data_IF_336837177044
#
_entry.id   IF_336837177044
#
_cell.length_a   1.000
_cell.length_b   1.000
_cell.length_c   1.000
_cell.angle_alpha   90.00
_cell.angle_beta   90.00
_cell.angle_gamma   90.00
#
_symmetry.space_group_name_H-M   'P 1'
#
loop_
_entity.id
_entity.type
_entity.pdbx_description
1 polymer ?
#
# COMPACT_ATOMS: atom_id res chain seq x y z
N UNK A 1 15.94 3.77 34.58
CA UNK A 1 14.71 4.29 34.54
C UNK A 1 13.30 3.22 34.36
N UNK A 2 12.60 2.98 35.19
CA UNK A 2 11.69 2.11 34.86
C UNK A 2 10.17 3.15 34.17
N UNK A 3 10.43 2.82 33.35
CA UNK A 3 9.48 3.72 32.26
C UNK A 3 7.67 2.63 31.88
N UNK A 4 7.93 2.45 33.64
CA UNK A 4 5.71 2.04 33.95
C UNK A 4 5.63 1.21 32.18
N UNK A 5 6.11 0.72 31.51
CA UNK A 5 5.62 0.08 30.22
C UNK A 5 5.25 0.60 29.73
N UNK A 6 5.67 2.25 29.62
CA UNK A 6 5.26 3.16 28.08
C UNK A 6 6.46 2.92 27.25
N UNK A 7 6.49 2.93 25.78
CA UNK A 7 7.41 3.12 25.02
C UNK A 7 7.37 4.56 24.02
N UNK A 8 8.51 5.56 24.11
CA UNK A 8 7.88 6.66 23.40
C UNK A 8 8.83 6.41 22.39
N UNK A 9 8.83 7.61 20.84
CA UNK A 9 9.54 7.81 19.81
C UNK A 9 11.12 8.33 20.51
N UNK A 10 11.18 8.90 21.31
CA UNK A 10 12.18 9.56 22.12
C UNK A 10 13.07 8.41 22.50
N UNK A 11 12.92 7.45 23.38
CA UNK A 11 13.07 6.73 24.26
C UNK A 11 13.61 5.28 23.00
N UNK A 12 12.76 5.18 22.20
CA UNK A 12 13.50 4.01 21.13
C UNK A 12 15.07 4.94 20.44
N UNK A 13 14.54 6.33 19.69
CA UNK A 13 15.80 7.47 19.52
C UNK A 13 17.19 7.06 20.20
N UNK A 14 17.01 7.10 21.61
CA UNK A 14 18.35 7.49 22.35
C UNK A 14 18.69 6.37 22.72
N UNK A 15 17.79 4.71 23.31
CA UNK A 15 18.05 3.77 22.71
C UNK A 15 18.97 3.62 21.76
N UNK A 16 19.20 3.23 20.40
CA UNK A 16 19.26 3.57 19.21
C UNK A 16 20.70 4.63 18.72
N UNK A 17 21.22 4.84 19.71
CA UNK A 17 22.52 6.10 19.58
C UNK A 17 23.56 5.64 19.74
N UNK A 18 23.88 4.66 20.97
CA UNK A 18 25.14 4.09 20.70
C UNK A 18 25.48 3.07 19.50
N UNK A 19 26.81 2.88 19.08
CA UNK A 19 26.80 2.40 17.60
C UNK A 19 26.46 0.76 18.14
N UNK A 20 26.78 0.57 19.03
CA UNK A 20 26.87 -0.67 19.81
C UNK A 20 25.41 -1.53 19.84
N UNK A 21 24.34 -0.61 19.70
CA UNK A 21 22.82 -0.61 19.92
C UNK A 21 22.17 -1.69 18.65
N UNK A 22 21.43 -2.78 18.95
CA UNK A 22 20.70 -3.72 17.85
C UNK A 22 19.61 -2.66 16.86
N UNK A 23 19.59 -1.59 17.20
CA UNK A 23 18.95 -0.75 16.45
C UNK A 23 19.70 0.19 15.57
N UNK A 24 20.91 0.71 16.00
CA UNK A 24 21.40 1.70 15.50
C UNK A 24 21.47 1.95 13.89
N UNK A 25 21.48 0.70 13.49
CA UNK A 25 21.21 0.72 11.61
C UNK A 25 19.99 1.13 11.06
N UNK A 26 19.01 0.41 12.03
CA UNK A 26 17.73 1.25 11.65
C UNK A 26 17.29 2.84 11.42
N UNK A 27 17.83 3.59 11.95
CA UNK A 27 17.81 5.30 11.99
C UNK A 27 19.30 5.37 11.05
N UNK A 28 18.96 6.58 10.49
CA UNK A 28 19.21 7.61 9.57
C UNK A 28 19.83 8.61 10.46
N UNK A 29 21.33 8.55 11.06
CA UNK A 29 22.29 9.41 12.11
C UNK A 29 22.61 10.30 10.78
N UNK A 30 22.94 10.79 9.66
CA UNK A 30 23.38 11.99 8.57
C UNK A 30 22.20 12.85 8.97
N UNK A 31 22.58 14.16 9.52
CA UNK A 31 21.41 14.99 9.43
C UNK A 31 20.76 15.27 8.50
N UNK A 32 21.39 15.69 7.35
CA UNK A 32 21.15 16.44 5.62
C UNK A 32 20.35 15.35 5.51
N UNK A 33 20.59 13.82 5.16
CA UNK A 33 19.92 12.74 4.64
C UNK A 33 18.27 12.67 5.19
N UNK A 34 19.01 12.70 6.91
CA UNK A 34 17.40 12.78 7.60
C UNK A 34 16.71 13.56 7.43
N UNK A 35 17.04 15.11 7.48
CA UNK A 35 16.08 15.94 7.02
C UNK A 35 15.42 15.94 5.64
N UNK A 36 16.08 15.62 4.58
CA UNK A 36 15.84 15.56 3.33
C UNK A 36 14.60 14.23 3.27
N UNK A 37 15.16 13.50 3.77
CA UNK A 37 13.69 12.02 4.02
C UNK A 37 12.54 12.44 4.54
N UNK A 38 12.86 13.11 5.97
CA UNK A 38 11.67 14.04 6.30
C UNK A 38 10.59 14.98 5.43
N UNK A 39 11.62 15.87 4.64
CA UNK A 39 10.65 16.87 3.47
C UNK A 39 9.91 15.98 2.86
N UNK A 40 9.91 14.68 2.07
CA UNK A 40 9.91 13.82 1.32
C UNK A 40 8.73 12.93 1.87
N UNK A 41 8.60 12.93 2.95
CA UNK A 41 7.68 12.52 4.35
C UNK A 41 6.54 13.51 4.30
N UNK A 42 6.78 14.89 4.39
CA UNK A 42 5.70 16.05 4.48
C UNK A 42 5.19 15.82 2.82
N UNK A 43 6.31 16.02 2.12
CA UNK A 43 5.58 16.31 0.30
C UNK A 43 4.66 15.24 0.25
N UNK A 44 4.90 13.70 0.71
CA UNK A 44 4.05 12.51 0.54
C UNK A 44 2.27 12.51 1.17
N UNK A 45 2.87 13.49 2.51
CA UNK A 45 1.76 13.59 3.55
C UNK A 45 0.69 14.62 2.91
N UNK A 46 1.18 15.76 2.17
CA UNK A 46 0.23 17.14 1.26
C UNK A 46 0.11 15.75 0.01
N UNK A 47 0.57 15.51 -0.83
CA UNK A 47 -0.14 14.86 -2.20
C UNK A 47 -1.47 13.45 -1.70
N UNK A 48 -1.28 13.32 -0.49
CA UNK A 48 -1.76 12.37 -0.16
C UNK A 48 -3.09 13.16 0.49
N UNK A 49 -3.58 14.42 1.04
CA UNK A 49 -4.26 15.30 1.12
C UNK A 49 -4.99 15.69 0.37
N UNK A 50 -4.40 15.92 -1.45
CA UNK A 50 -5.00 16.27 -2.49
C UNK A 50 -6.80 15.56 -2.72
N UNK A 51 -7.80 16.77 -2.37
CA UNK A 51 -8.89 15.74 -3.22
C UNK A 51 -9.15 16.74 -4.28
N UNK A 52 -9.87 15.99 -5.30
CA UNK A 52 -10.83 16.44 -6.08
C UNK A 52 -12.51 15.67 -5.97
N UNK A 53 -13.25 16.59 -6.38
CA UNK A 53 -15.16 16.73 -6.25
C UNK A 53 -14.87 15.55 -7.91
N UNK A 54 -15.54 14.46 -7.43
CA UNK A 54 -15.81 13.31 -7.92
C UNK A 54 -16.81 13.81 -8.98
N UNK A 55 -17.06 13.83 -10.75
CA UNK A 55 -18.16 14.45 -10.94
C UNK A 55 -19.58 13.25 -10.90
N UNK A 56 -19.22 11.86 -10.54
CA UNK A 56 -20.59 10.88 -10.51
C UNK A 56 -21.04 10.87 -9.02
N UNK A 57 -20.20 11.19 -8.39
CA UNK A 57 -20.83 10.87 -6.83
C UNK A 57 -20.93 12.56 -6.35
N UNK A 58 -20.34 13.66 -6.71
CA UNK A 58 -20.08 15.05 -6.21
C UNK A 58 -19.67 15.14 -4.92
N UNK A 59 -18.35 13.87 -4.05
CA UNK A 59 -18.23 13.98 -3.46
C UNK A 59 -16.44 14.17 -3.22
N UNK A 60 -16.04 14.28 -2.52
CA UNK A 60 -13.77 14.71 -1.93
C UNK A 60 -13.38 13.45 -2.13
N UNK A 61 -12.87 13.09 -3.42
CA UNK A 61 -12.14 12.13 -3.85
C UNK A 61 -10.72 11.89 -3.94
N UNK A 62 -9.27 11.20 -3.47
CA UNK A 62 -8.40 11.14 -3.26
C UNK A 62 -7.84 11.72 -4.86
N UNK A 63 -7.08 12.65 -5.47
CA UNK A 63 -6.60 13.42 -6.36
C UNK A 63 -5.51 12.07 -7.10
N UNK A 64 -4.66 11.60 -6.21
CA UNK A 64 -3.56 11.20 -6.78
C UNK A 64 -3.57 9.87 -5.78
N UNK A 65 -2.97 8.52 -6.72
CA UNK A 65 -2.66 7.22 -5.99
C UNK A 65 -0.94 7.25 -5.97
N UNK A 66 -0.11 5.94 -5.64
CA UNK A 66 1.18 5.74 -5.31
C UNK A 66 1.13 4.39 -6.33
N UNK A 67 1.73 4.65 -7.45
CA UNK A 67 1.29 3.07 -7.97
C UNK A 67 2.82 3.26 -8.88
N UNK A 68 3.27 1.62 -9.13
CA UNK A 68 4.66 1.51 -9.80
C UNK A 68 4.20 1.61 -11.34
N UNK A 69 5.14 2.30 -11.93
CA UNK A 69 5.05 2.67 -13.15
C UNK A 69 6.05 1.82 -14.00
N UNK A 70 6.03 0.96 -15.05
CA UNK A 70 7.00 0.72 -15.29
C UNK A 70 7.01 1.06 -16.89
N UNK A 71 7.86 1.71 -17.37
CA UNK A 71 8.16 1.92 -19.00
C UNK A 71 9.37 1.33 -19.28
N UNK A 72 8.90 0.85 -21.05
CA UNK A 72 10.36 0.32 -21.96
C UNK A 72 11.68 0.45 -21.19
N UNK A 73 12.31 -0.72 -21.23
CA UNK A 73 13.71 -0.34 -21.24
C UNK A 73 14.10 0.48 -19.64
N UNK A 74 13.26 1.15 -18.70
CA UNK A 74 13.41 1.72 -17.59
C UNK A 74 13.20 0.76 -16.33
N UNK A 75 13.93 0.55 -15.31
CA UNK A 75 13.50 0.26 -13.61
C UNK A 75 12.03 0.72 -13.15
N UNK A 76 11.26 -0.35 -12.65
CA UNK A 76 10.16 0.27 -11.99
C UNK A 76 10.12 1.08 -10.95
N UNK A 77 9.22 2.68 -11.34
CA UNK A 77 9.45 3.73 -10.18
C UNK A 77 8.51 3.82 -9.81
N UNK A 78 8.05 4.06 -8.39
CA UNK A 78 7.25 4.74 -7.56
C UNK A 78 6.35 6.13 -7.54
N UNK A 79 5.49 6.16 -8.54
CA UNK A 79 4.90 7.66 -8.50
C UNK A 79 3.41 8.01 -8.51
N UNK A 80 2.90 9.09 -8.03
CA UNK A 80 1.93 9.82 -8.06
C UNK A 80 0.95 9.87 -9.40
N UNK A 81 0.40 9.36 -9.37
CA UNK A 81 -0.42 9.43 -10.76
C UNK A 81 -2.41 9.98 -10.36
N UNK A 82 -2.61 10.22 -11.64
CA UNK A 82 -4.24 11.02 -10.91
C UNK A 82 -4.88 9.92 -10.85
N UNK A 83 -6.23 10.34 -10.06
CA UNK A 83 -6.82 8.77 -9.66
C UNK A 83 -7.36 8.35 -11.16
N UNK A 84 -7.65 9.21 -11.86
CA UNK A 84 -8.72 9.15 -13.41
C UNK A 84 -8.14 7.94 -13.97
N UNK A 85 -6.42 8.52 -14.37
CA UNK A 85 -5.66 7.61 -15.15
C UNK A 85 -5.20 6.10 -14.10
N UNK A 86 -5.41 6.10 -13.31
CA UNK A 86 -5.25 5.25 -12.23
C UNK A 86 -6.09 4.11 -12.34
N UNK A 87 -7.27 4.56 -12.81
CA UNK A 87 -8.67 3.92 -13.16
C UNK A 87 -9.39 3.34 -14.27
N UNK A 88 -8.90 4.10 -15.06
CA UNK A 88 -8.76 3.71 -16.74
C UNK A 88 -7.53 2.94 -17.00
N UNK A 89 -6.80 2.81 -16.41
CA UNK A 89 -5.47 1.66 -16.93
C UNK A 89 -5.61 0.32 -15.85
N UNK A 90 -5.85 -0.40 -16.96
CA UNK A 90 -5.73 -2.42 -15.71
C UNK A 90 -4.64 -2.37 -15.01
N UNK A 91 -3.70 -1.88 -15.59
CA UNK A 91 -2.42 -2.77 -14.86
C UNK A 91 -2.61 -2.10 -13.29
N UNK A 92 -2.44 -0.46 -13.40
CA UNK A 92 -2.65 0.35 -12.22
C UNK A 92 -3.77 0.22 -11.65
N UNK A 93 -4.81 0.11 -12.13
CA UNK A 93 -5.81 -0.35 -11.03
C UNK A 93 -5.97 -1.50 -10.02
N UNK A 94 -4.98 -2.43 -11.10
CA UNK A 94 -5.00 -3.97 -10.25
C UNK A 94 -3.57 -3.86 -9.05
N UNK A 95 -3.00 -3.11 -9.24
CA UNK A 95 -1.90 -2.39 -7.93
C UNK A 95 -2.42 -1.63 -7.19
N UNK A 96 -3.79 -0.57 -7.49
CA UNK A 96 -4.73 0.14 -6.09
C UNK A 96 -5.36 -0.70 -5.78
N UNK A 97 -5.94 -1.45 -6.28
CA UNK A 97 -6.88 -2.79 -5.20
C UNK A 97 -5.69 -3.83 -4.85
N UNK A 98 -4.63 -4.31 -5.12
CA UNK A 98 -3.85 -5.11 -4.27
C UNK A 98 -2.78 -4.85 -3.12
N UNK A 99 -2.81 -3.41 -3.45
CA UNK A 99 -2.71 -1.98 -2.09
C UNK A 99 -3.57 -2.15 -0.99
N UNK A 100 -5.01 -1.95 -1.40
CA UNK A 100 -6.18 -1.78 -0.63
C UNK A 100 -6.64 -3.08 0.15
N UNK A 101 -6.22 -4.35 -0.64
CA UNK A 101 -6.16 -5.76 0.19
C UNK A 101 -5.26 -5.05 1.01
N UNK A 102 -4.18 -5.17 1.15
CA UNK A 102 -2.67 -5.33 1.63
C UNK A 102 -3.46 -4.32 3.43
N UNK A 103 -3.90 -3.16 2.70
CA UNK A 103 -4.14 -2.36 3.94
C UNK A 103 -5.22 -2.96 4.91
N UNK A 104 -6.15 -3.66 4.50
CA UNK A 104 -7.01 -3.97 4.99
C UNK A 104 -7.04 -5.13 5.84
N UNK A 105 -5.84 -6.31 4.79
CA UNK A 105 -5.53 -7.01 5.75
C UNK A 105 -4.68 -6.49 7.54
N UNK A 106 -3.66 -5.81 7.22
CA UNK A 106 -3.23 -4.91 8.09
C UNK A 106 -4.37 -3.74 9.53
N UNK A 107 -5.31 -3.76 8.27
CA UNK A 107 -6.33 -3.19 9.83
C UNK A 107 -6.72 -4.89 10.39
N UNK A 108 -7.26 -5.27 9.76
CA UNK A 108 -7.53 -7.01 10.42
C UNK A 108 -6.72 -7.13 11.26
N UNK A 109 -5.24 -7.24 11.00
CA UNK A 109 -4.20 -7.64 11.89
C UNK A 109 -4.19 -7.14 13.00
N UNK A 110 -4.35 -6.03 13.31
CA UNK A 110 -4.12 -4.58 14.14
C UNK A 110 -5.27 -4.45 14.92
N UNK A 111 -6.04 -4.81 14.53
CA UNK A 111 -7.28 -4.52 15.61
C UNK A 111 -8.14 -5.66 15.32
N UNK A 112 -7.71 -6.81 15.71
CA UNK A 112 -8.01 -8.47 15.54
C UNK A 112 -8.76 -8.51 17.23
N UNK A 113 -8.10 -7.57 17.88
CA UNK A 113 -8.56 -8.35 19.21
C UNK A 113 -10.13 -7.39 19.78
N UNK A 114 -10.26 -6.55 19.03
CA UNK A 114 -11.70 -5.53 19.25
C UNK A 114 -12.58 -6.43 18.45
N UNK A 115 -13.50 -7.03 19.41
CA UNK A 115 -14.83 -8.10 19.03
C UNK A 115 -15.96 -6.83 17.88
N UNK A 116 -15.99 -5.86 18.81
CA UNK A 116 -16.95 -4.90 17.83
C UNK A 116 -16.65 -4.77 16.37
N UNK A 117 -15.28 -5.08 15.90
CA UNK A 117 -14.78 -4.67 14.22
C UNK A 117 -14.81 -5.95 13.83
N UNK A 118 -15.24 -7.27 14.44
CA UNK A 118 -15.27 -8.23 13.57
C UNK A 118 -16.49 -8.24 12.55
N UNK A 119 -17.56 -7.79 12.50
CA UNK A 119 -18.66 -7.64 11.36
C UNK A 119 -18.09 -6.87 9.96
N UNK A 120 -16.87 -6.07 10.55
CA UNK A 120 -16.23 -5.02 9.80
C UNK A 120 -15.49 -6.49 8.95
N UNK A 121 -14.78 -6.87 9.38
CA UNK A 121 -13.38 -7.60 9.06
C UNK A 121 -13.90 -8.64 8.34
N UNK A 122 -15.34 -9.31 8.76
CA UNK A 122 -15.60 -10.74 8.24
C UNK A 122 -16.55 -9.82 6.86
N UNK A 123 -17.02 -8.75 6.69
CA UNK A 123 -17.44 -8.21 5.45
C UNK A 123 -16.37 -8.15 4.31
N UNK A 124 -15.19 -7.49 4.71
CA UNK A 124 -14.16 -7.11 4.07
C UNK A 124 -13.24 -8.38 3.86
N UNK A 125 -13.31 -9.62 4.26
CA UNK A 125 -12.94 -10.81 3.79
C UNK A 125 -13.79 -11.37 2.65
N UNK A 126 -15.04 -11.47 2.96
CA UNK A 126 -15.71 -11.84 2.05
C UNK A 126 -16.19 -11.04 0.75
N UNK A 127 -15.50 -9.65 0.40
CA UNK A 127 -15.67 -8.76 -0.84
C UNK A 127 -14.09 -9.50 -1.05
N UNK A 128 -13.38 -9.56 -0.62
CA UNK A 128 -11.54 -10.14 -1.22
C UNK A 128 -11.55 -11.53 -1.36
N UNK A 129 -12.35 -12.16 -0.49
CA UNK A 129 -12.54 -13.60 -1.46
C UNK A 129 -12.92 -13.58 -2.92
N UNK A 130 -14.23 -13.01 -2.70
CA UNK A 130 -14.92 -13.01 -4.28
C UNK A 130 -13.80 -12.26 -5.61
N UNK A 131 -12.98 -11.23 -5.22
CA UNK A 131 -12.38 -10.86 -5.76
C UNK A 131 -11.19 -11.84 -6.61
N UNK A 132 -10.66 -12.43 -5.77
CA UNK A 132 -9.67 -13.48 -5.92
C UNK A 132 -9.79 -14.57 -6.92
N UNK A 133 -11.20 -15.39 -6.78
CA UNK A 133 -11.96 -16.23 -7.30
C UNK A 133 -12.25 -15.81 -8.88
N UNK A 134 -12.61 -14.58 -9.16
CA UNK A 134 -12.98 -14.02 -10.33
C UNK A 134 -11.47 -13.94 -11.14
N UNK A 135 -10.45 -13.27 -10.41
CA UNK A 135 -9.34 -13.15 -11.55
C UNK A 135 -8.35 -15.25 -11.35
N UNK A 136 -8.78 -15.38 -10.91
CA UNK A 136 -8.53 -16.76 -10.55
C UNK A 136 -8.62 -17.51 -11.52
N UNK A 137 -10.25 -17.02 -11.93
CA UNK A 137 -11.11 -17.79 -13.59
C UNK A 137 -11.00 -17.21 -14.60
N UNK A 138 -10.64 -16.01 -14.36
CA UNK A 138 -10.00 -15.42 -15.64
C UNK A 138 -8.53 -15.71 -16.29
N UNK A 139 -7.36 -16.01 -15.15
CA UNK A 139 -6.55 -16.54 -15.63
C UNK A 139 -6.31 -17.63 -15.94
N UNK A 140 -7.27 -19.05 -15.48
CA UNK A 140 -7.51 -19.94 -15.62
C UNK A 140 -7.85 -20.81 -17.06
N UNK A 141 -8.93 -19.52 -17.67
CA UNK A 141 -9.60 -19.87 -19.31
C UNK A 141 -8.49 -19.36 -20.10
N UNK A 142 -7.47 -18.74 -19.96
CA UNK A 142 -6.10 -18.46 -21.16
C UNK A 142 -5.38 -19.34 -21.09
N UNK A 143 -5.09 -20.39 -20.21
CA UNK A 143 -4.27 -21.71 -20.14
C UNK A 143 -5.01 -22.80 -20.85
N UNK A 144 -6.14 -22.72 -21.54
CA UNK A 144 -6.79 -23.67 -22.02
C UNK A 144 -6.94 -23.85 -23.65
N UNK A 145 -6.54 -22.87 -23.98
CA UNK A 145 -6.83 -22.65 -25.75
C UNK A 145 -5.46 -22.88 -26.51
N UNK A 146 -4.32 -22.91 -25.72
CA UNK A 146 -3.09 -23.48 -27.01
C UNK A 146 -3.01 -24.78 -26.93
N UNK A 147 -3.68 -26.04 -26.83
CA UNK A 147 -3.18 -27.42 -27.26
C UNK A 147 -4.11 -28.54 -27.81
N UNK A 148 -4.91 -27.53 -29.10
CA UNK A 148 -5.44 -28.10 -29.82
C UNK A 148 -5.14 -28.03 -31.72
N UNK A 149 -4.41 -27.99 -32.18
CA UNK A 149 -3.70 -28.38 -33.47
C UNK A 149 -2.27 -28.71 -34.21
N UNK A 150 -1.79 -29.64 -33.80
CA UNK A 150 -1.14 -30.57 -35.01
C UNK A 150 -1.34 -32.24 -34.78
N UNK A 151 -2.29 -32.83 -35.96
CA UNK A 151 -2.01 -34.25 -36.03
C UNK A 151 -2.61 -33.91 -37.81
N UNK A 152 -1.94 -34.26 -38.61
CA UNK A 152 -2.17 -34.40 -39.95
C UNK A 152 -1.61 -34.30 -41.11
#
# INVERSE_FOLDING_TARGET
RQNSGKLTPELVVDYARPKESVLHNDFEWRDEVAAEKYRQGQARHMIGAIRITSEDTQEPVRAYVNVTVVAPDEPPVRSYMPMKEVLERPDLHSQMMADAFRDAQSFKQKYNTLERLKPVMDAMGKVFDVDQKAQADENGSWNGSQHQGVSG
#
